data_IF_926288699736
#
_entry.id   IF_926288699736
#
_cell.length_a   1.000
_cell.length_b   1.000
_cell.length_c   1.000
_cell.angle_alpha   90.00
_cell.angle_beta   90.00
_cell.angle_gamma   90.00
#
_symmetry.space_group_name_H-M   'P 1'
#
loop_
_entity.id
_entity.type
_entity.pdbx_description
1 polymer ?
#
# COMPACT_ATOMS: atom_id res chain seq x y z
N UNK A 1 37.86 29.76 -0.15
CA UNK A 1 38.09 29.24 -1.66
C UNK A 1 37.44 28.13 -1.76
N UNK A 2 38.39 27.18 -1.71
CA UNK A 2 37.95 25.96 -2.32
C UNK A 2 36.51 25.54 -1.34
N UNK A 3 36.26 25.97 -0.45
CA UNK A 3 35.10 25.34 0.32
C UNK A 3 34.24 25.29 -0.57
N UNK A 4 33.95 25.95 -1.69
CA UNK A 4 32.82 26.06 -2.70
C UNK A 4 32.27 24.46 -2.92
N UNK A 5 32.91 23.70 -3.12
CA UNK A 5 32.68 22.45 -3.50
C UNK A 5 32.09 21.72 -3.05
N UNK A 6 31.87 21.52 -2.01
CA UNK A 6 31.41 20.99 -1.48
C UNK A 6 29.84 20.33 -1.51
N UNK A 7 29.25 22.11 -1.56
CA UNK A 7 27.75 22.29 -1.62
C UNK A 7 27.33 21.74 -2.21
N UNK A 8 27.72 21.47 -3.37
CA UNK A 8 27.30 21.04 -4.31
C UNK A 8 26.15 19.21 -4.48
N UNK A 9 27.33 18.66 -3.60
CA UNK A 9 26.84 17.11 -3.41
C UNK A 9 25.77 16.85 -2.43
N UNK A 10 25.37 18.07 -1.77
CA UNK A 10 24.21 18.11 -1.09
C UNK A 10 22.88 17.69 -1.79
N UNK A 11 22.77 18.21 -2.54
CA UNK A 11 21.93 18.21 -4.01
C UNK A 11 21.46 16.82 -4.30
N UNK A 12 22.34 16.17 -4.53
CA UNK A 12 22.30 14.85 -4.73
C UNK A 12 21.24 13.89 -4.14
N UNK A 13 21.63 14.30 -2.87
CA UNK A 13 20.94 13.15 -1.89
C UNK A 13 19.56 13.24 -2.10
N UNK A 14 19.10 14.60 -1.63
CA UNK A 14 17.82 14.86 -1.79
C UNK A 14 16.59 14.47 -2.51
N UNK A 15 17.27 14.37 -3.94
CA UNK A 15 16.55 13.73 -5.09
C UNK A 15 15.88 12.38 -5.02
N UNK A 16 16.78 11.25 -4.01
CA UNK A 16 16.40 10.03 -3.95
C UNK A 16 15.20 10.08 -3.08
N UNK A 17 15.18 10.69 -2.13
CA UNK A 17 14.25 10.35 -1.17
C UNK A 17 12.56 10.35 -1.60
N UNK A 18 11.96 11.44 -2.43
CA UNK A 18 10.45 11.31 -2.80
C UNK A 18 10.25 10.16 -2.99
N UNK A 19 10.60 8.88 -3.83
CA UNK A 19 10.43 7.63 -4.54
C UNK A 19 10.73 6.93 -3.54
N UNK A 20 10.99 6.73 -2.61
CA UNK A 20 11.11 6.10 -1.55
C UNK A 20 9.98 5.62 -1.13
N UNK A 21 9.33 6.87 -0.63
CA UNK A 21 8.25 6.97 0.20
C UNK A 21 7.11 6.64 0.13
N UNK A 22 7.08 6.02 -1.64
CA UNK A 22 5.54 5.67 -1.98
C UNK A 22 5.91 3.94 -1.89
N UNK A 23 6.93 3.16 -1.79
CA UNK A 23 7.43 2.07 -1.09
C UNK A 23 6.96 1.76 0.03
N UNK A 24 7.04 2.72 0.61
CA UNK A 24 6.61 1.98 2.91
C UNK A 24 4.99 2.28 2.87
N UNK A 25 4.35 2.48 1.44
CA UNK A 25 3.35 2.39 2.11
C UNK A 25 2.29 1.35 1.81
N UNK A 26 3.12 -0.07 1.07
CA UNK A 26 2.28 -1.39 1.50
C UNK A 26 1.98 -1.85 2.53
N UNK A 27 3.64 -1.15 3.50
CA UNK A 27 3.43 -2.13 4.82
C UNK A 27 2.04 -1.48 5.61
N UNK A 28 2.06 -0.39 5.24
CA UNK A 28 1.15 0.88 6.12
C UNK A 28 -0.23 -0.06 5.46
N UNK A 29 -0.42 -0.50 4.31
CA UNK A 29 -1.80 -0.53 3.87
C UNK A 29 -2.04 -2.33 4.70
N UNK A 30 -1.07 -2.71 4.35
CA UNK A 30 -1.41 -3.95 5.61
C UNK A 30 -1.89 -4.02 6.47
N UNK A 31 -1.03 -2.61 7.71
CA UNK A 31 -1.55 -2.71 8.91
C UNK A 31 -2.75 -1.75 9.14
N UNK A 32 -3.07 -0.94 7.91
CA UNK A 32 -4.37 -0.53 8.20
C UNK A 32 -5.73 -1.33 7.80
N UNK A 33 -5.38 -1.85 6.72
CA UNK A 33 -6.31 -3.09 6.77
C UNK A 33 -6.64 -4.13 7.69
N UNK A 34 -5.95 -4.65 8.15
CA UNK A 34 -5.55 -5.49 9.10
C UNK A 34 -6.45 -5.19 10.56
N UNK A 35 -6.04 -3.68 10.80
CA UNK A 35 -6.49 -3.07 11.96
C UNK A 35 -8.52 -2.97 11.37
N UNK A 36 -8.42 -3.08 10.40
CA UNK A 36 -9.97 -2.24 10.33
C UNK A 36 -10.59 -3.98 10.08
N UNK A 37 -10.02 -5.36 9.79
CA UNK A 37 -10.46 -6.66 9.92
C UNK A 37 -10.68 -7.03 11.32
N UNK A 38 -9.96 -6.36 12.47
CA UNK A 38 -10.04 -6.91 13.57
C UNK A 38 -11.22 -5.78 14.73
N UNK A 39 -11.58 -4.86 13.35
CA UNK A 39 -12.75 -3.90 13.96
C UNK A 39 -12.05 -2.25 14.85
N UNK A 40 -10.76 -2.56 14.65
CA UNK A 40 -10.14 -1.02 15.14
C UNK A 40 -9.01 -0.54 13.99
N UNK A 41 -10.28 0.28 13.05
CA UNK A 41 -10.02 0.96 12.22
C UNK A 41 -9.14 2.04 12.91
N UNK A 42 -7.72 2.07 11.63
CA UNK A 42 -6.95 3.14 11.74
C UNK A 42 -7.33 5.13 11.44
N UNK A 43 -8.49 5.65 11.38
CA UNK A 43 -9.08 6.64 11.70
C UNK A 43 -8.56 7.24 10.62
N UNK A 44 -7.78 8.62 10.77
CA UNK A 44 -7.75 9.57 9.84
C UNK A 44 -6.39 9.21 9.00
N UNK A 45 -5.67 8.45 10.16
CA UNK A 45 -4.32 8.09 9.35
C UNK A 45 -4.46 6.93 8.20
N UNK A 46 -5.24 5.85 8.58
CA UNK A 46 -5.44 5.31 7.43
C UNK A 46 -6.25 5.03 6.18
N UNK A 47 -6.94 6.05 6.08
CA UNK A 47 -7.85 6.41 5.32
C UNK A 47 -7.03 6.51 3.73
N UNK A 48 -6.09 7.05 3.27
CA UNK A 48 -5.12 7.24 2.63
C UNK A 48 -4.82 5.69 2.39
N UNK A 49 -4.73 4.75 3.08
CA UNK A 49 -3.56 3.35 2.85
C UNK A 49 -5.20 2.65 2.27
N UNK A 50 -6.45 2.79 2.87
CA UNK A 50 -7.76 1.85 2.61
C UNK A 50 -8.12 2.80 0.96
N UNK A 51 -7.82 4.01 1.19
CA UNK A 51 -8.54 4.28 -0.42
C UNK A 51 -7.64 3.73 -1.52
N UNK A 52 -6.63 3.60 -1.63
CA UNK A 52 -5.55 2.46 -2.34
C UNK A 52 -5.86 1.08 -2.23
N UNK A 53 -5.86 0.70 -1.56
CA UNK A 53 -6.12 -0.77 -1.47
C UNK A 53 -7.75 -1.00 -2.11
N UNK A 54 -8.75 -0.47 -1.71
CA UNK A 54 -10.09 -0.51 -2.29
C UNK A 54 -10.19 0.23 -4.34
N UNK A 55 -9.39 0.95 -4.51
CA UNK A 55 -8.83 1.65 -5.56
C UNK A 55 -8.34 0.72 -6.50
N UNK A 56 -7.99 -0.40 -6.17
CA UNK A 56 -7.21 -1.35 -6.96
C UNK A 56 -8.79 -2.55 -7.41
N UNK A 57 -9.50 -2.34 -8.07
CA UNK A 57 -10.35 -2.95 -8.93
C UNK A 57 -9.82 -3.56 -10.57
N UNK A 58 -10.63 -4.88 -10.48
CA UNK A 58 -10.26 -5.77 -11.59
C UNK A 58 -11.54 -5.99 -12.52
N UNK A 59 -11.81 -5.67 -13.75
CA UNK A 59 -13.32 -5.42 -14.34
C UNK A 59 -12.68 -6.50 -15.77
N UNK A 60 -14.31 -6.83 -15.79
CA UNK A 60 -14.22 -7.88 -17.09
C UNK A 60 -15.17 -6.96 -18.17
N UNK A 61 -15.98 -7.89 -18.71
CA UNK A 61 -16.73 -7.33 -20.14
C UNK A 61 -18.18 -7.22 -19.31
N UNK A 62 -18.24 -8.00 -18.06
CA UNK A 62 -19.41 -7.83 -17.62
C UNK A 62 -19.46 -6.56 -15.69
N UNK A 63 -18.25 -5.99 -15.96
CA UNK A 63 -18.31 -5.26 -14.87
C UNK A 63 -17.22 -5.64 -14.00
N UNK A 64 -17.66 -5.21 -12.32
CA UNK A 64 -16.38 -5.79 -11.79
C UNK A 64 -16.15 -7.40 -11.23
N UNK A 65 -14.65 -7.77 -11.55
CA UNK A 65 -14.35 -8.99 -11.37
C UNK A 65 -14.32 -9.09 -9.90
N UNK A 66 -15.07 -9.50 -9.28
CA UNK A 66 -14.61 -9.72 -7.38
C UNK A 66 -13.15 -10.90 -7.62
N UNK A 67 -13.07 -12.00 -8.00
CA UNK A 67 -11.92 -12.39 -7.61
C UNK A 67 -10.86 -12.30 -8.51
N UNK A 68 -10.78 -11.79 -9.64
CA UNK A 68 -9.61 -10.91 -10.40
C UNK A 68 -9.14 -9.74 -9.20
N UNK A 69 -9.94 -9.04 -8.22
CA UNK A 69 -9.80 -7.90 -7.97
C UNK A 69 -9.00 -8.33 -6.50
N UNK A 70 -9.63 -9.95 -6.14
CA UNK A 70 -9.29 -10.16 -4.54
C UNK A 70 -7.52 -10.88 -4.83
N UNK A 71 -7.41 -11.22 -6.61
CA UNK A 71 -6.07 -11.52 -6.49
C UNK A 71 -5.13 -10.55 -6.58
N UNK A 72 -5.68 -9.21 -7.33
CA UNK A 72 -5.10 -7.87 -7.36
C UNK A 72 -4.65 -7.46 -6.27
N UNK A 73 -5.52 -7.30 -5.21
CA UNK A 73 -5.28 -7.06 -3.88
C UNK A 73 -3.95 -7.54 -3.06
N UNK A 74 -4.01 -8.78 -3.48
CA UNK A 74 -3.17 -9.61 -2.15
C UNK A 74 -2.16 -9.87 -2.85
N UNK A 75 -1.87 -9.36 -4.16
CA UNK A 75 -0.42 -9.47 -5.00
C UNK A 75 -0.03 -7.95 -3.89
N UNK A 76 -0.67 -6.66 -4.33
CA UNK A 76 -0.75 -5.58 -3.62
C UNK A 76 0.43 -5.64 -1.79
N UNK A 77 -0.60 -6.55 -1.45
CA UNK A 77 -0.20 -6.95 -0.02
C UNK A 77 1.29 -7.79 0.17
N UNK A 78 1.47 -8.56 -0.67
CA UNK A 78 2.40 -9.07 -0.61
C UNK A 78 3.78 -8.38 -0.78
N UNK A 79 3.51 -7.32 -1.82
CA UNK A 79 4.74 -6.43 -1.49
C UNK A 79 5.77 -6.05 -0.23
N UNK A 80 4.20 -5.63 0.85
CA UNK A 80 5.31 -5.89 2.45
C UNK A 80 5.74 -6.82 2.88
N UNK A 81 6.84 -7.15 2.63
CA UNK A 81 8.08 -8.36 3.07
C UNK A 81 7.69 -8.87 3.97
N UNK A 82 7.70 -8.17 5.12
CA UNK A 82 7.64 -8.33 6.84
C UNK A 82 6.01 -8.82 7.21
N UNK A 83 5.10 -8.46 6.19
CA UNK A 83 4.11 -9.23 6.74
C UNK A 83 3.54 -10.61 6.73
N UNK A 84 3.05 -11.29 7.50
CA UNK A 84 2.74 -12.78 7.46
C UNK A 84 1.56 -13.16 6.54
N UNK A 85 2.07 -14.13 6.05
CA UNK A 85 0.72 -14.48 5.21
C UNK A 85 -0.69 -14.16 5.48
N UNK A 86 -0.55 -15.41 6.63
CA UNK A 86 -1.67 -15.23 7.54
C UNK A 86 -3.00 -13.78 7.53
N UNK A 87 -1.92 -12.83 7.72
CA UNK A 87 -2.69 -11.64 8.20
C UNK A 87 -2.79 -10.96 6.58
N UNK A 88 -2.26 -11.37 5.85
CA UNK A 88 -2.76 -10.85 4.34
C UNK A 88 -3.73 -11.73 3.89
N UNK A 89 -3.89 -13.12 4.23
CA UNK A 89 -5.00 -13.39 3.64
C UNK A 89 -6.28 -13.55 4.47
N UNK A 90 -6.12 -12.92 5.92
CA UNK A 90 -7.42 -12.48 6.79
C UNK A 90 -8.13 -11.56 6.21
N UNK A 91 -7.20 -10.41 5.83
CA UNK A 91 -7.39 -9.26 4.84
C UNK A 91 -8.30 -9.66 3.68
N UNK A 92 -7.83 -10.06 2.81
CA UNK A 92 -7.68 -10.53 1.74
C UNK A 92 -9.23 -11.35 1.71
N UNK A 93 -9.60 -12.07 2.78
CA UNK A 93 -10.94 -12.74 2.51
C UNK A 93 -12.05 -12.15 3.11
N UNK A 94 -11.72 -10.60 3.62
CA UNK A 94 -12.73 -9.67 4.17
C UNK A 94 -12.87 -9.20 3.47
N UNK A 95 -11.85 -8.23 2.69
CA UNK A 95 -11.79 -6.90 2.13
C UNK A 95 -11.84 -7.21 0.39
N UNK A 96 -11.53 -8.25 0.32
CA UNK A 96 -10.69 -8.93 -1.12
C UNK A 96 -11.62 -8.57 -2.22
N UNK A 97 -13.06 -9.15 -1.88
CA UNK A 97 -13.43 -8.96 -2.65
C UNK A 97 -14.67 -8.01 -2.97
N UNK A 98 -14.63 -6.85 -1.93
CA UNK A 98 -15.57 -6.17 -1.32
C UNK A 98 -15.45 -4.66 -2.52
N UNK A 99 -16.12 -4.44 -3.36
CA UNK A 99 -16.06 -3.02 -4.07
C UNK A 99 -17.20 -2.09 -2.96
N UNK A 100 -15.91 -1.16 -3.34
CA UNK A 100 -16.29 -0.15 -2.36
C UNK A 100 -16.23 1.81 -2.47
#
# INVERSE_FOLDING_TARGET
MKTITFTACLFCVSLLLPSSVMAADTCEIVLCLYGKTTGNGGGNECQSAERFFFKVVKKSRHGFHPNRTADARKALLLECKSAEPKIIDQIVNKFGRVRN
#
